data_IF_992519228753
#
_entry.id   IF_992519228753
#
_cell.length_a   1.000
_cell.length_b   1.000
_cell.length_c   1.000
_cell.angle_alpha   90.00
_cell.angle_beta   90.00
_cell.angle_gamma   90.00
#
_symmetry.space_group_name_H-M   'P 1'
#
loop_
_entity.id
_entity.type
_entity.pdbx_description
1 polymer ?
#
# COMPACT_ATOMS: atom_id res chain seq x y z
N UNK A 1 23.77 56.16 22.87
CA UNK A 1 24.01 54.68 22.69
C UNK A 1 23.07 54.12 22.50
N UNK A 2 22.48 53.63 20.95
CA UNK A 2 21.48 52.95 20.69
C UNK A 2 21.82 51.07 20.62
N UNK A 3 21.11 50.37 21.65
CA UNK A 3 21.35 48.83 21.68
C UNK A 3 20.63 48.50 20.57
N UNK A 4 21.27 47.60 19.84
CA UNK A 4 20.41 46.94 18.77
C UNK A 4 20.32 45.54 19.08
N UNK A 5 18.90 44.86 19.45
CA UNK A 5 18.89 43.67 20.01
C UNK A 5 18.55 43.30 18.97
N UNK A 6 20.05 42.01 18.56
CA UNK A 6 19.03 40.95 17.25
C UNK A 6 18.34 40.12 17.47
N UNK A 7 17.19 40.24 16.68
CA UNK A 7 16.39 38.77 17.89
C UNK A 7 16.40 37.67 16.22
N UNK A 8 17.47 36.91 17.01
CA UNK A 8 17.97 35.77 15.92
C UNK A 8 16.46 34.78 15.93
N UNK A 9 15.59 35.43 15.26
CA UNK A 9 14.13 34.30 14.92
C UNK A 9 15.01 32.88 13.67
N UNK A 10 15.37 31.89 14.66
CA UNK A 10 15.63 30.58 14.06
C UNK A 10 14.09 29.97 13.42
N UNK A 11 13.97 30.04 12.13
CA UNK A 11 12.72 29.31 12.19
C UNK A 11 13.27 28.15 11.49
N UNK A 12 12.85 27.32 12.86
CA UNK A 12 12.80 25.74 12.96
C UNK A 12 11.49 25.18 11.74
N UNK A 13 12.52 25.20 10.43
CA UNK A 13 11.40 24.40 10.08
C UNK A 13 11.46 22.88 10.16
N UNK A 14 10.35 22.72 10.75
CA UNK A 14 9.97 21.35 11.43
C UNK A 14 9.15 20.66 9.26
N UNK A 15 10.16 20.15 9.17
CA UNK A 15 9.89 19.39 7.88
C UNK A 15 8.74 18.14 9.04
N UNK A 16 7.62 18.08 8.34
CA UNK A 16 6.66 17.66 8.77
C UNK A 16 6.68 16.21 7.54
N UNK A 17 7.84 15.37 7.44
CA UNK A 17 7.27 13.94 6.79
C UNK A 17 6.26 13.55 6.76
N UNK A 18 5.31 14.30 6.03
CA UNK A 18 4.29 13.25 5.33
C UNK A 18 4.14 12.13 5.34
N UNK A 19 3.83 11.16 6.29
CA UNK A 19 3.70 9.51 6.35
C UNK A 19 3.27 9.10 5.44
N UNK A 20 4.10 8.26 4.27
CA UNK A 20 2.96 7.95 3.03
C UNK A 20 2.64 6.64 2.88
N UNK A 21 1.44 5.94 2.64
CA UNK A 21 0.77 5.02 2.48
C UNK A 21 2.09 4.09 1.41
N UNK A 22 2.21 4.75 0.13
CA UNK A 22 2.73 4.83 -0.60
C UNK A 22 4.11 3.92 -0.31
N UNK A 23 3.98 2.87 -0.89
CA UNK A 23 5.89 1.80 -0.64
C UNK A 23 5.54 0.25 -0.75
N UNK A 24 5.85 -0.59 0.12
CA UNK A 24 5.80 -1.82 0.19
C UNK A 24 5.87 -2.44 1.42
N UNK A 25 4.63 -3.02 1.74
CA UNK A 25 4.53 -3.44 3.43
C UNK A 25 4.67 -5.27 3.51
N UNK A 26 4.87 -5.62 4.64
CA UNK A 26 4.83 -6.94 4.47
C UNK A 26 4.11 -7.43 5.98
N UNK A 27 3.18 -8.37 6.23
CA UNK A 27 2.87 -9.42 7.16
C UNK A 27 2.88 -10.88 7.07
N UNK A 28 3.32 -11.42 8.18
CA UNK A 28 3.46 -13.05 8.42
C UNK A 28 2.58 -12.93 9.63
N UNK A 29 1.78 -14.52 9.03
CA UNK A 29 0.46 -14.94 10.17
C UNK A 29 0.45 -15.71 9.83
N UNK A 30 -0.51 -16.41 10.73
CA UNK A 30 -1.33 -17.99 10.81
C UNK A 30 -2.44 -17.40 10.22
N UNK A 31 -2.84 -19.00 9.12
CA UNK A 31 -4.32 -18.47 8.85
C UNK A 31 -5.19 -19.50 9.98
N UNK A 32 -6.62 -19.35 10.02
CA UNK A 32 -6.95 -20.34 10.66
C UNK A 32 -6.99 -21.62 10.92
N UNK A 33 -6.55 -22.35 9.96
CA UNK A 33 -6.33 -23.65 9.74
C UNK A 33 -4.69 -23.74 10.16
N UNK A 34 -3.63 -22.91 10.87
CA UNK A 34 -2.42 -22.86 11.14
C UNK A 34 -1.48 -22.71 10.30
N UNK A 35 -1.82 -22.61 8.93
CA UNK A 35 -0.91 -22.55 8.00
C UNK A 35 -0.35 -21.09 8.09
N UNK A 36 0.66 -21.15 7.63
CA UNK A 36 1.85 -19.96 7.65
C UNK A 36 1.90 -19.00 6.20
N UNK A 37 1.26 -18.04 6.51
CA UNK A 37 0.79 -17.19 5.37
C UNK A 37 1.88 -15.89 5.17
N UNK A 38 1.97 -15.50 4.32
CA UNK A 38 3.06 -13.65 3.65
C UNK A 38 1.92 -12.90 3.01
N UNK A 39 1.23 -11.85 3.88
CA UNK A 39 0.65 -10.96 2.84
C UNK A 39 2.17 -9.51 2.68
N UNK A 40 1.89 -9.33 1.43
CA UNK A 40 2.36 -8.23 1.01
C UNK A 40 1.36 -7.55 0.08
N UNK A 41 1.73 -5.74 0.72
CA UNK A 41 0.86 -4.90 0.05
C UNK A 41 1.75 -3.89 -0.46
N UNK A 42 1.20 -3.49 -1.95
CA UNK A 42 2.21 -2.47 -2.46
C UNK A 42 1.10 -1.58 -2.91
N UNK A 43 1.41 -0.05 -2.10
CA UNK A 43 0.27 1.47 -2.70
C UNK A 43 1.46 1.70 -3.56
N UNK A 44 1.01 2.33 -4.37
CA UNK A 44 1.56 3.13 -5.59
C UNK A 44 0.51 4.67 -5.91
N UNK A 45 0.28 5.58 -6.53
CA UNK A 45 -0.08 6.43 -6.76
C UNK A 45 -1.82 6.14 -7.22
N UNK A 46 -2.77 6.42 -6.36
CA UNK A 46 -4.08 6.28 -6.42
C UNK A 46 -4.08 4.25 -6.82
N UNK A 47 -3.04 3.22 -6.70
CA UNK A 47 -3.48 2.11 -6.72
C UNK A 47 -2.68 1.38 -6.02
N UNK A 48 -3.20 0.30 -4.81
CA UNK A 48 -2.78 -0.55 -4.81
C UNK A 48 -2.93 -2.62 -4.74
N UNK A 49 -2.21 -3.30 -4.24
CA UNK A 49 -2.40 -4.55 -4.73
C UNK A 49 -1.94 -5.61 -3.13
N UNK A 50 -2.47 -6.48 -2.92
CA UNK A 50 -2.52 -7.26 -1.87
C UNK A 50 -1.95 -8.47 -2.61
N UNK A 51 -1.07 -9.26 -2.11
CA UNK A 51 -0.24 -10.65 -2.59
C UNK A 51 -0.27 -11.53 -1.30
N UNK A 52 -0.83 -13.12 -1.19
CA UNK A 52 -0.46 -13.69 -0.17
C UNK A 52 -0.13 -15.17 -0.76
N UNK A 53 1.29 -15.40 0.07
CA UNK A 53 1.72 -16.50 0.02
C UNK A 53 1.44 -17.08 1.35
N UNK A 54 2.40 -18.52 0.87
CA UNK A 54 2.85 -19.82 1.77
C UNK A 54 3.84 -19.38 2.23
N UNK A 55 4.41 -18.73 3.19
CA UNK A 55 5.28 -18.17 3.87
C UNK A 55 6.82 -19.31 3.66
N UNK A 56 6.33 -20.73 3.74
CA UNK A 56 7.70 -21.97 3.60
C UNK A 56 7.37 -22.46 2.50
N UNK A 57 7.04 -21.95 1.23
CA UNK A 57 7.38 -22.24 -0.05
C UNK A 57 7.03 -21.51 -1.18
N UNK A 58 6.64 -20.57 -0.74
CA UNK A 58 6.49 -19.24 -1.71
C UNK A 58 5.10 -19.16 -2.39
N UNK A 59 4.34 -20.06 -2.40
CA UNK A 59 3.26 -20.50 -3.23
C UNK A 59 2.22 -19.64 -3.10
N UNK A 60 1.87 -18.84 -4.28
CA UNK A 60 0.72 -18.04 -4.48
C UNK A 60 -0.61 -18.44 -4.28
N UNK A 61 -1.41 -17.74 -3.09
CA UNK A 61 -2.75 -18.18 -2.64
C UNK A 61 -3.43 -17.61 -3.48
N UNK A 62 -3.49 -15.83 -2.90
CA UNK A 62 -4.85 -15.18 -3.98
C UNK A 62 -4.02 -13.59 -3.96
N UNK A 63 -4.71 -12.91 -4.63
CA UNK A 63 -4.69 -11.29 -4.44
C UNK A 63 -5.88 -10.83 -4.95
N UNK A 64 -5.93 -9.86 -4.89
CA UNK A 64 -6.81 -8.70 -4.82
C UNK A 64 -6.20 -7.14 -5.19
N UNK A 65 -6.58 -6.09 -5.49
CA UNK A 65 -6.58 -4.40 -5.60
C UNK A 65 -7.61 -3.85 -6.26
N UNK A 66 -7.42 -2.79 -6.48
CA UNK A 66 -8.15 -1.77 -7.30
C UNK A 66 -7.54 -0.23 -6.50
N UNK A 67 -8.31 0.45 -6.98
CA UNK A 67 -7.74 2.17 -6.12
C UNK A 67 -7.68 2.35 -5.13
N UNK A 68 -7.45 3.43 -4.44
CA UNK A 68 -7.34 3.59 -3.30
C UNK A 68 -7.79 5.19 -3.14
N UNK A 69 -7.52 5.64 -1.93
CA UNK A 69 -8.08 7.23 -1.71
C UNK A 69 -7.73 6.58 -0.35
N UNK A 70 -6.66 8.02 0.60
CA UNK A 70 -6.92 8.49 2.29
C UNK A 70 -7.06 9.86 1.99
N UNK A 71 -8.40 9.73 3.50
CA UNK A 71 -9.14 11.17 4.03
C UNK A 71 -8.95 10.94 5.63
N UNK A 72 -7.72 11.76 5.74
CA UNK A 72 -7.00 11.49 7.61
C UNK A 72 -7.02 10.19 7.08
N UNK A 73 -7.19 9.64 8.37
CA UNK A 73 -6.94 8.36 8.61
C UNK A 73 -7.79 7.42 8.31
N UNK A 74 -8.60 7.83 7.55
CA UNK A 74 -9.71 6.64 6.38
C UNK A 74 -9.29 6.24 5.42
N UNK A 75 -9.10 4.94 5.11
CA UNK A 75 -8.49 4.24 4.35
C UNK A 75 -10.11 3.79 3.30
N UNK A 76 -10.20 4.44 1.76
CA UNK A 76 -10.98 3.41 1.25
C UNK A 76 -10.53 3.24 -0.02
N UNK A 77 -11.29 1.76 -0.25
CA UNK A 77 -10.60 0.78 -1.37
C UNK A 77 -11.79 0.53 -2.07
N UNK A 78 -11.40 0.69 -3.23
CA UNK A 78 -12.52 0.05 -4.47
C UNK A 78 -12.10 -1.36 -5.19
N UNK A 79 -12.32 -2.48 -5.00
CA UNK A 79 -11.94 -3.43 -5.62
C UNK A 79 -12.39 -3.99 -7.19
N UNK A 80 -11.00 -3.92 -8.29
CA UNK A 80 -10.97 -4.01 -9.12
C UNK A 80 -10.51 -5.51 -10.15
N UNK A 81 -10.14 -5.82 -8.80
CA UNK A 81 -9.61 -7.56 -9.31
C UNK A 81 -9.78 -8.32 -7.62
N UNK A 82 -10.00 -9.46 -7.44
CA UNK A 82 -9.65 -10.54 -6.25
C UNK A 82 -10.21 -11.52 -6.81
N UNK A 83 -9.28 -12.67 -6.71
CA UNK A 83 -8.84 -13.75 -7.90
C UNK A 83 -9.25 -14.97 -5.67
N UNK A 84 -9.45 -14.58 -5.08
CA UNK A 84 -10.10 -15.43 -3.83
C UNK A 84 -11.48 -14.99 -3.64
N UNK A 85 -11.90 -14.01 -4.07
CA UNK A 85 -13.55 -13.86 -4.01
C UNK A 85 -13.90 -12.65 -5.30
N UNK A 86 -14.11 -13.46 -6.17
CA UNK A 86 -14.28 -12.30 -7.50
C UNK A 86 -16.03 -11.74 -7.54
N UNK A 87 -16.57 -11.87 -6.82
CA UNK A 87 -18.01 -11.28 -6.45
C UNK A 87 -18.03 -10.05 -5.46
N UNK A 88 -16.72 -9.65 -4.77
CA UNK A 88 -16.16 -8.48 -4.55
C UNK A 88 -15.87 -7.74 -5.01
N UNK A 89 -15.53 -7.90 -6.71
CA UNK A 89 -15.19 -6.66 -7.70
C UNK A 89 -16.52 -5.96 -7.78
N UNK A 90 -16.01 -4.33 -8.02
CA UNK A 90 -16.88 -3.23 -7.68
C UNK A 90 -17.25 -2.87 -6.40
N UNK A 91 -17.11 -3.50 -5.33
CA UNK A 91 -17.02 -2.96 -4.33
C UNK A 91 -16.54 -2.06 -3.36
N UNK A 92 -16.84 -1.32 -2.51
CA UNK A 92 -16.06 0.01 -1.85
C UNK A 92 -15.96 -0.86 -0.56
N UNK A 93 -14.67 -0.68 0.38
CA UNK A 93 -14.40 -0.76 1.53
C UNK A 93 -13.82 0.57 2.66
N UNK A 94 -13.93 0.71 3.27
CA UNK A 94 -13.84 2.11 4.44
C UNK A 94 -13.09 1.25 5.57
N UNK A 95 -12.03 1.84 5.98
CA UNK A 95 -11.24 1.37 7.08
C UNK A 95 -10.74 2.46 7.66
N UNK A 96 -10.28 2.27 8.82
CA UNK A 96 -9.35 3.08 9.50
C UNK A 96 -7.45 2.63 9.51
N UNK A 97 -6.82 3.38 8.98
CA UNK A 97 -5.41 2.89 9.25
C UNK A 97 -4.58 3.77 9.61
N UNK A 98 -3.53 3.39 10.31
CA UNK A 98 -2.51 4.60 11.16
C UNK A 98 -0.88 3.85 10.22
N UNK A 99 -0.21 4.76 9.87
CA UNK A 99 1.12 4.37 8.98
C UNK A 99 1.94 5.56 9.95
N UNK A 100 3.03 4.69 9.93
CA UNK A 100 4.30 4.91 10.33
C UNK A 100 5.67 5.03 9.28
N UNK A 101 6.72 5.32 10.03
CA UNK A 101 8.05 5.39 8.69
C UNK A 101 8.11 4.03 8.33
N UNK A 102 7.77 3.06 9.39
CA UNK A 102 8.09 1.65 9.09
C UNK A 102 6.78 0.41 9.43
N UNK A 103 5.76 1.06 9.89
CA UNK A 103 4.56 0.38 9.66
C UNK A 103 3.22 0.48 9.41
N UNK A 104 2.47 -0.01 9.03
CA UNK A 104 1.43 -0.04 8.43
C UNK A 104 0.06 -0.91 9.34
N UNK A 105 -0.71 -0.05 10.47
CA UNK A 105 -2.12 -1.26 10.89
C UNK A 105 -3.05 -0.67 10.83
N UNK A 106 -3.95 -1.62 10.97
CA UNK A 106 -4.97 -1.76 10.52
C UNK A 106 -6.13 -2.08 12.11
N UNK A 107 -6.33 -0.94 13.19
CA UNK A 107 -6.47 -1.10 14.32
C UNK A 107 -7.66 -1.87 14.86
N UNK A 108 -8.77 -1.87 14.01
CA UNK A 108 -10.09 -2.71 13.92
C UNK A 108 -9.75 -3.89 14.09
N UNK A 109 -9.13 -4.63 13.11
CA UNK A 109 -8.44 -6.07 13.65
C UNK A 109 -7.72 -6.35 13.65
N UNK A 110 -6.70 -5.74 14.16
CA UNK A 110 -5.24 -6.11 15.13
C UNK A 110 -3.86 -6.42 13.80
N UNK A 111 -4.43 -5.79 12.76
CA UNK A 111 -3.54 -6.16 11.54
C UNK A 111 -2.52 -5.23 11.28
N UNK A 112 -1.23 -6.18 11.75
CA UNK A 112 -0.03 -4.87 11.08
C UNK A 112 1.29 -5.57 10.34
N UNK A 113 1.44 -4.20 9.30
CA UNK A 113 2.18 -4.60 8.18
C UNK A 113 3.85 -3.67 8.62
N UNK A 114 4.54 -4.43 8.37
CA UNK A 114 6.26 -3.72 8.58
C UNK A 114 6.37 -3.10 7.03
N UNK A 115 7.31 -2.10 6.67
CA UNK A 115 7.56 -1.83 5.57
C UNK A 115 8.94 -2.50 5.44
N UNK A 116 8.74 -2.82 4.01
CA UNK A 116 9.57 -3.76 3.31
C UNK A 116 10.52 -2.56 2.16
N UNK A 117 10.52 -1.49 1.67
CA UNK A 117 11.21 -1.02 0.83
C UNK A 117 11.36 0.29 1.99
N UNK A 118 12.46 1.15 0.86
CA UNK A 118 13.39 2.45 1.38
C UNK A 118 12.58 3.43 1.42
N UNK A 119 11.11 3.55 1.11
CA UNK A 119 9.97 4.73 1.16
C UNK A 119 10.01 5.44 0.13
N UNK A 120 11.64 5.17 -0.77
CA UNK A 120 11.74 6.15 -1.97
C UNK A 120 11.18 5.34 -3.19
N UNK A 121 10.60 6.06 -4.20
CA UNK A 121 9.80 5.81 -5.58
C UNK A 121 11.26 4.79 -6.35
N UNK A 122 10.38 3.67 -6.64
CA UNK A 122 11.49 3.07 -7.54
C UNK A 122 11.31 3.26 -9.26
N UNK A 123 12.18 3.21 -9.64
CA UNK A 123 11.73 3.70 -11.20
C UNK A 123 10.75 3.23 -11.96
N UNK A 124 10.20 2.25 -11.58
CA UNK A 124 9.21 1.18 -12.08
C UNK A 124 7.81 1.80 -11.22
N UNK A 125 7.60 2.53 -10.81
CA UNK A 125 6.49 2.91 -9.60
C UNK A 125 5.50 3.05 -10.34
N UNK A 126 4.46 2.90 -10.09
CA UNK A 126 2.84 3.37 -10.82
C UNK A 126 1.86 2.16 -10.82
N UNK A 127 0.86 2.21 -11.62
CA UNK A 127 0.27 0.94 -12.27
C UNK A 127 0.16 1.64 -13.69
N UNK A 128 0.43 0.14 -14.15
CA UNK A 128 1.22 0.18 -15.29
C UNK A 128 -0.22 -0.61 -16.16
N UNK A 129 -1.02 -0.14 -17.57
CA UNK A 129 -1.79 -0.49 -18.18
C UNK A 129 -0.93 -0.83 -19.51
N UNK A 130 -1.18 -2.61 -18.98
CA UNK A 130 -0.33 -3.49 -20.48
C UNK A 130 -1.33 -3.51 -21.60
N UNK A 131 -0.19 -2.57 -22.63
CA UNK A 131 -1.42 -2.42 -24.05
C UNK A 131 -1.41 -4.07 -24.42
N UNK A 132 -2.44 -5.05 -24.75
CA UNK A 132 -2.51 -6.45 -24.63
C UNK A 132 -1.52 -6.50 -25.86
N UNK A 133 -1.25 -7.97 -26.26
CA UNK A 133 -0.15 -8.64 -27.41
C UNK A 133 -1.02 -8.74 -28.71
N UNK A 134 -0.09 -8.44 -29.91
CA UNK A 134 -1.31 -8.80 -31.10
C UNK A 134 -0.26 -10.43 -30.89
N UNK A 135 -1.22 -11.19 -31.39
CA UNK A 135 -0.85 -12.84 -31.38
C UNK A 135 -1.61 -12.70 -32.49
N UNK A 136 -1.28 -13.41 -33.59
CA UNK A 136 -1.90 -13.77 -35.10
C UNK A 136 -3.27 -12.89 -35.14
N UNK A 137 -2.42 -12.00 -35.25
CA UNK A 137 -3.32 -10.22 -36.28
C UNK A 137 -4.43 -10.08 -35.11
N UNK A 138 -4.63 -10.79 -33.84
CA UNK A 138 -5.68 -10.56 -32.81
C UNK A 138 -4.96 -9.27 -31.72
N UNK A 139 -5.37 -8.38 -31.26
CA UNK A 139 -5.32 -8.09 -30.15
C UNK A 139 -5.82 -8.33 -28.96
N UNK A 140 -5.08 -9.08 -27.89
CA UNK A 140 -5.72 -9.67 -26.53
C UNK A 140 -5.47 -8.33 -26.00
N UNK A 141 -6.52 -7.79 -25.58
CA UNK A 141 -6.07 -6.78 -23.97
C UNK A 141 -6.45 -7.49 -22.99
N UNK A 142 -5.46 -7.84 -22.01
CA UNK A 142 -5.46 -8.73 -20.85
C UNK A 142 -5.66 -7.52 -19.70
#
# INVERSE_FOLDING_TARGET
MKKYIFLFITLFCLSVSSQSVIGAWERSYLSEEGEKLTSVVIFSEGYQVISIFKSDSGEFVYSNGGTWSLNGDIMTEKVEFDTGNPERVGSEVSFKVIVDERTLSLPENDRKWNRIDDGNPGELQGAWLMAGRVRDGKKRLR
#
